data_IF_060759540563
#
_entry.id   IF_060759540563
#
_cell.length_a   1.000
_cell.length_b   1.000
_cell.length_c   1.000
_cell.angle_alpha   90.00
_cell.angle_beta   90.00
_cell.angle_gamma   90.00
#
_symmetry.space_group_name_H-M   'P 1'
#
loop_
_entity.id
_entity.type
_entity.pdbx_description
1 polymer ?
#
# COMPACT_ATOMS: atom_id res chain seq x y z
N UNK A 1 -9.14 -52.36 -2.29
CA UNK A 1 -9.86 -51.68 -3.10
C UNK A 1 -11.18 -50.54 -3.11
N UNK A 2 -11.66 -50.52 -1.93
CA UNK A 2 -12.72 -49.58 -1.41
C UNK A 2 -12.73 -48.98 -0.73
N UNK A 3 -11.68 -48.56 -0.31
CA UNK A 3 -10.90 -47.38 0.58
C UNK A 3 -10.31 -46.63 -0.37
N UNK A 4 -9.78 -47.10 -1.39
CA UNK A 4 -9.16 -45.97 -2.09
C UNK A 4 -10.05 -44.95 -3.01
N UNK A 5 -11.27 -46.06 -2.96
CA UNK A 5 -12.49 -44.99 -3.89
C UNK A 5 -13.06 -43.97 -2.98
N UNK A 6 -13.49 -44.42 -1.68
CA UNK A 6 -13.47 -43.50 -1.00
C UNK A 6 -12.97 -42.21 -0.56
N UNK A 7 -11.18 -42.60 -0.75
CA UNK A 7 -10.49 -41.18 -0.42
C UNK A 7 -10.25 -40.68 -1.86
N UNK A 8 -10.68 -40.84 -3.09
CA UNK A 8 -10.85 -40.26 -4.24
C UNK A 8 -12.09 -39.26 -3.99
N UNK A 9 -13.18 -39.71 -3.84
CA UNK A 9 -14.37 -39.24 -4.14
C UNK A 9 -14.45 -38.25 -2.85
N UNK A 10 -13.91 -38.48 -1.84
CA UNK A 10 -13.90 -37.31 -0.62
C UNK A 10 -12.90 -35.93 -0.95
N UNK A 11 -11.81 -36.06 -1.62
CA UNK A 11 -10.67 -35.49 -2.62
C UNK A 11 -11.23 -34.31 -3.43
N UNK A 12 -12.45 -35.32 -4.18
CA UNK A 12 -13.01 -34.54 -5.49
C UNK A 12 -14.33 -33.56 -4.47
N UNK A 13 -15.04 -33.82 -3.32
CA UNK A 13 -15.82 -33.56 -2.69
C UNK A 13 -15.35 -31.83 -2.33
N UNK A 14 -13.85 -32.41 -1.34
CA UNK A 14 -13.35 -31.03 -1.30
C UNK A 14 -12.86 -30.02 -2.11
N UNK A 15 -12.45 -31.17 -3.25
CA UNK A 15 -11.81 -30.03 -4.35
C UNK A 15 -13.14 -29.01 -4.89
N UNK A 16 -14.13 -29.70 -5.32
CA UNK A 16 -15.43 -28.70 -6.14
C UNK A 16 -15.89 -28.18 -4.94
N UNK A 17 -16.41 -28.64 -3.65
CA UNK A 17 -16.64 -27.99 -2.56
C UNK A 17 -15.82 -26.31 -2.56
N UNK A 18 -14.50 -26.35 -2.35
CA UNK A 18 -14.07 -25.26 -2.14
C UNK A 18 -13.78 -24.52 -2.93
N UNK A 19 -13.82 -24.88 -4.68
CA UNK A 19 -14.09 -24.50 -5.82
C UNK A 19 -15.34 -23.76 -6.67
N UNK A 20 -16.40 -24.27 -5.47
CA UNK A 20 -17.76 -23.54 -5.12
C UNK A 20 -18.01 -22.28 -4.69
N UNK A 21 -17.03 -22.88 -3.37
CA UNK A 21 -17.32 -21.94 -2.19
C UNK A 21 -16.74 -20.27 -2.82
N UNK A 22 -15.77 -20.81 -3.30
CA UNK A 22 -14.99 -19.80 -4.24
C UNK A 22 -15.62 -18.86 -5.20
N UNK A 23 -16.33 -19.65 -6.16
CA UNK A 23 -17.36 -19.12 -7.30
C UNK A 23 -18.46 -18.27 -6.30
N UNK A 24 -19.19 -19.14 -5.19
CA UNK A 24 -20.50 -18.35 -4.54
C UNK A 24 -20.28 -17.36 -4.04
N UNK A 25 -18.92 -17.31 -3.24
CA UNK A 25 -19.02 -15.62 -2.69
C UNK A 25 -18.12 -14.44 -4.03
N UNK A 26 -18.54 -14.85 -4.90
CA UNK A 26 -18.93 -13.67 -5.94
C UNK A 26 -20.25 -12.97 -6.20
N UNK A 27 -21.47 -13.76 -6.03
CA UNK A 27 -22.21 -13.33 -5.31
C UNK A 27 -22.92 -12.45 -4.37
N UNK A 28 -22.19 -12.59 -3.46
CA UNK A 28 -21.73 -11.90 -2.24
C UNK A 28 -21.79 -10.28 -2.13
N UNK A 29 -22.41 -9.41 -1.36
CA UNK A 29 -22.10 -8.33 -1.38
C UNK A 29 -20.41 -7.56 -1.05
N UNK A 30 -20.56 -6.68 -2.46
CA UNK A 30 -17.94 -6.62 -2.15
C UNK A 30 -18.75 -5.16 -1.78
N UNK A 31 -17.13 -4.77 -0.59
CA UNK A 31 -17.15 -3.30 -0.47
C UNK A 31 -16.26 -2.64 -1.80
N UNK A 32 -16.87 -1.29 -2.02
CA UNK A 32 -16.40 -0.60 -2.93
C UNK A 32 -14.39 -0.14 -2.42
N UNK A 33 -14.84 -0.25 -0.89
CA UNK A 33 -12.98 0.58 -0.60
C UNK A 33 -13.02 -0.60 0.53
N UNK A 34 -11.78 -0.73 0.91
CA UNK A 34 -10.88 -1.18 1.51
C UNK A 34 -10.30 -0.91 2.73
N UNK A 35 -10.72 -0.92 3.63
CA UNK A 35 -10.00 -0.20 5.16
C UNK A 35 -9.04 -0.51 5.35
N UNK A 36 -8.71 -1.58 5.19
CA UNK A 36 -7.42 -2.35 5.52
C UNK A 36 -6.38 -1.30 4.93
N UNK A 37 -6.46 -1.72 3.14
CA UNK A 37 -5.38 -0.65 2.07
C UNK A 37 -5.53 0.67 2.19
N UNK A 38 -6.95 1.40 2.66
CA UNK A 38 -7.01 2.70 2.47
C UNK A 38 -7.25 2.80 0.81
N UNK A 39 -7.98 1.87 0.21
CA UNK A 39 -7.68 2.37 -1.34
C UNK A 39 -9.41 1.78 -1.61
N UNK A 40 -9.96 2.41 -2.97
CA UNK A 40 -11.13 1.28 -3.53
C UNK A 40 -10.90 0.16 -4.33
N UNK A 41 -11.35 -0.19 -4.50
CA UNK A 41 -11.09 -1.69 -4.71
C UNK A 41 -11.95 -1.78 -6.55
N UNK A 42 -11.02 -2.49 -7.18
CA UNK A 42 -11.37 -2.64 -8.58
C UNK A 42 -12.84 -2.42 -8.94
N UNK A 43 -13.37 -2.23 -9.75
CA UNK A 43 -15.08 -2.44 -10.26
C UNK A 43 -14.90 -3.43 -11.00
N UNK A 44 -15.97 -4.17 -11.14
CA UNK A 44 -16.41 -5.18 -12.22
C UNK A 44 -16.06 -5.04 -13.42
N UNK A 45 -15.20 -5.08 -14.36
CA UNK A 45 -15.27 -4.50 -16.09
C UNK A 45 -15.95 -5.07 -16.55
N UNK A 46 -16.38 -3.60 -17.28
CA UNK A 46 -17.82 -4.31 -18.96
C UNK A 46 -17.42 -4.70 -19.75
N UNK A 47 -18.07 -5.43 -20.18
CA UNK A 47 -17.96 -6.18 -20.97
C UNK A 47 -17.88 -5.77 -22.83
N UNK A 48 -16.56 -5.43 -23.57
CA UNK A 48 -16.80 -4.84 -24.65
C UNK A 48 -15.91 -5.93 -25.33
N UNK A 49 -16.33 -5.94 -26.72
CA UNK A 49 -15.28 -6.70 -27.84
C UNK A 49 -13.98 -6.43 -27.88
N UNK A 50 -14.28 -5.23 -28.55
CA UNK A 50 -12.79 -3.82 -28.40
C UNK A 50 -11.97 -4.39 -27.36
N UNK A 51 -12.69 -4.06 -26.55
CA UNK A 51 -11.71 -4.37 -25.02
C UNK A 51 -11.24 -5.56 -24.87
N UNK A 52 -11.47 -6.74 -24.94
CA UNK A 52 -11.20 -7.97 -25.09
C UNK A 52 -9.84 -8.72 -26.15
N UNK A 53 -10.07 -7.54 -27.57
CA UNK A 53 -9.13 -7.91 -28.56
C UNK A 53 -8.24 -6.96 -28.05
N UNK A 54 -8.42 -5.64 -27.11
CA UNK A 54 -7.00 -5.28 -26.74
C UNK A 54 -6.43 -5.87 -25.71
N UNK A 55 -6.87 -6.85 -24.84
CA UNK A 55 -6.30 -7.02 -23.76
C UNK A 55 -6.58 -6.30 -22.50
N UNK A 56 -7.26 -4.97 -22.70
CA UNK A 56 -7.69 -4.91 -21.29
C UNK A 56 -8.53 -5.23 -20.37
N UNK A 57 -9.60 -5.91 -21.17
CA UNK A 57 -10.80 -6.14 -20.59
C UNK A 57 -9.76 -7.66 -19.29
N UNK A 58 -8.95 -8.62 -19.63
CA UNK A 58 -8.15 -9.35 -19.25
C UNK A 58 -7.78 -9.00 -18.20
N UNK A 59 -6.75 -7.85 -18.31
CA UNK A 59 -6.45 -7.12 -17.22
C UNK A 59 -7.65 -6.45 -16.34
N UNK A 60 -8.28 -5.99 -16.75
CA UNK A 60 -8.96 -5.51 -15.53
C UNK A 60 -9.89 -6.39 -15.04
N UNK A 61 -10.23 -8.21 -15.60
CA UNK A 61 -10.63 -9.07 -14.79
C UNK A 61 -9.61 -9.45 -13.48
N UNK A 62 -8.24 -9.99 -14.12
CA UNK A 62 -7.28 -10.03 -13.10
C UNK A 62 -7.22 -8.97 -11.53
N UNK A 63 -7.51 -7.87 -12.50
CA UNK A 63 -7.25 -6.86 -10.72
C UNK A 63 -8.72 -6.79 -9.99
N UNK A 64 -9.99 -7.19 -10.61
CA UNK A 64 -10.90 -7.07 -10.00
C UNK A 64 -11.10 -8.61 -9.18
N UNK A 65 -10.45 -9.59 -9.83
CA UNK A 65 -10.39 -11.06 -8.96
C UNK A 65 -9.51 -10.88 -8.21
N UNK A 66 -8.49 -10.29 -8.02
CA UNK A 66 -7.42 -10.21 -6.96
C UNK A 66 -7.63 -9.63 -6.03
N UNK A 67 -8.51 -8.19 -6.22
CA UNK A 67 -9.10 -7.39 -5.43
C UNK A 67 -10.28 -8.29 -4.17
N UNK A 68 -11.34 -8.71 -4.90
CA UNK A 68 -12.14 -9.17 -4.15
C UNK A 68 -12.23 -10.80 -3.68
N UNK A 69 -10.83 -11.63 -3.97
CA UNK A 69 -10.72 -12.81 -3.41
C UNK A 69 -11.67 -12.98 -2.04
N UNK A 70 -12.09 -14.24 -1.77
CA UNK A 70 -12.65 -14.60 -0.79
C UNK A 70 -11.80 -15.05 -0.11
N UNK A 71 -12.14 -13.97 1.73
CA UNK A 71 -11.10 -14.38 3.02
C UNK A 71 -9.95 -13.79 2.62
N UNK A 72 -9.44 -13.28 1.51
CA UNK A 72 -7.92 -12.56 1.71
C UNK A 72 -7.78 -11.66 2.66
N UNK A 73 -8.28 -11.14 3.37
CA UNK A 73 -7.27 -10.21 4.71
C UNK A 73 -7.67 -11.57 5.81
N UNK A 74 -7.85 -12.61 6.09
CA UNK A 74 -7.99 -14.15 6.79
C UNK A 74 -6.67 -14.70 6.36
N UNK A 75 -6.66 -14.46 5.28
CA UNK A 75 -4.91 -15.44 4.36
C UNK A 75 -3.78 -14.29 4.57
N UNK A 76 -4.39 -13.02 4.22
CA UNK A 76 -3.05 -11.99 4.20
C UNK A 76 -2.79 -11.93 5.76
N UNK A 77 -3.57 -12.03 6.91
CA UNK A 77 -3.24 -12.07 8.15
C UNK A 77 -2.67 -12.94 8.51
N UNK A 78 -2.95 -14.48 8.27
CA UNK A 78 -2.52 -15.54 8.60
C UNK A 78 -0.94 -15.92 8.23
N UNK A 79 -0.62 -15.39 7.10
CA UNK A 79 0.58 -15.10 6.10
C UNK A 79 1.76 -14.44 6.80
N UNK A 80 1.06 -13.44 7.44
CA UNK A 80 1.69 -11.99 8.16
C UNK A 80 2.47 -12.82 9.35
N UNK A 81 1.11 -13.55 10.28
CA UNK A 81 1.82 -13.98 11.46
C UNK A 81 2.67 -15.15 11.25
N UNK A 82 2.70 -15.93 10.38
CA UNK A 82 3.62 -16.80 9.55
C UNK A 82 4.94 -16.04 9.43
N UNK A 83 4.61 -15.59 9.10
CA UNK A 83 6.42 -14.16 8.58
C UNK A 83 7.11 -13.98 9.82
N UNK A 84 6.05 -13.44 10.32
CA UNK A 84 6.57 -13.21 12.11
C UNK A 84 7.01 -14.03 13.27
N UNK A 85 6.37 -15.02 12.88
CA UNK A 85 7.04 -15.96 13.23
C UNK A 85 8.25 -17.07 13.16
N UNK A 86 8.62 -16.74 11.63
CA UNK A 86 9.54 -17.17 11.19
C UNK A 86 10.51 -15.78 11.38
N UNK A 87 10.56 -15.11 12.15
CA UNK A 87 11.64 -14.09 12.26
C UNK A 87 11.47 -13.17 11.25
N UNK A 88 10.67 -12.85 10.14
CA UNK A 88 10.78 -11.77 9.25
C UNK A 88 9.57 -10.51 10.18
N UNK A 89 10.72 -10.21 9.81
CA UNK A 89 10.18 -8.35 10.56
C UNK A 89 10.07 -7.19 9.81
N UNK A 90 10.49 -7.76 8.15
CA UNK A 90 10.00 -6.92 7.34
C UNK A 90 8.97 -7.97 6.31
N UNK A 91 7.78 -7.19 6.30
CA UNK A 91 6.68 -7.46 5.10
C UNK A 91 6.24 -6.39 4.05
N UNK A 92 6.75 -6.75 3.00
CA UNK A 92 6.65 -5.99 1.43
C UNK A 92 7.04 -4.55 1.99
N UNK A 93 6.10 -3.52 1.87
CA UNK A 93 5.99 -2.33 2.42
C UNK A 93 5.59 -1.66 3.86
N UNK A 94 5.92 -3.02 4.87
CA UNK A 94 5.60 -2.43 6.12
C UNK A 94 6.47 -3.11 7.18
N UNK A 95 7.14 -2.24 8.28
CA UNK A 95 8.51 -3.28 8.66
C UNK A 95 7.76 -3.27 10.22
N UNK A 96 8.15 -4.43 11.14
CA UNK A 96 7.99 -4.05 12.48
C UNK A 96 9.57 -4.02 13.41
N UNK A 97 9.25 -2.63 14.15
CA UNK A 97 10.44 -2.28 14.80
C UNK A 97 9.76 -1.92 15.84
N UNK A 98 10.57 -2.69 17.25
CA UNK A 98 10.22 -2.27 18.49
C UNK A 98 8.60 -2.45 19.07
N UNK A 99 8.38 -3.36 18.16
CA UNK A 99 6.59 -3.25 18.03
C UNK A 99 5.35 -2.65 17.56
N UNK A 100 6.05 -1.83 16.87
CA UNK A 100 5.28 -0.63 15.99
C UNK A 100 5.55 -1.09 14.81
N UNK A 101 4.82 -0.69 13.59
CA UNK A 101 4.60 -1.09 12.33
C UNK A 101 4.83 0.22 11.42
N UNK A 102 5.95 0.32 10.97
CA UNK A 102 6.20 1.29 10.04
C UNK A 102 6.30 1.03 8.61
N UNK A 103 6.37 2.09 7.74
CA UNK A 103 6.40 1.65 6.26
C UNK A 103 7.92 1.67 5.54
N UNK A 104 8.21 0.67 5.44
CA UNK A 104 9.65 0.44 4.45
C UNK A 104 9.98 1.88 3.94
N UNK A 105 11.22 1.93 4.11
CA UNK A 105 11.98 3.37 3.10
C UNK A 105 12.30 3.65 1.90
N UNK A 106 11.83 4.52 1.57
CA UNK A 106 11.52 4.72 0.29
C UNK A 106 12.57 5.66 -0.12
N UNK A 107 13.10 5.40 -1.44
CA UNK A 107 14.25 5.86 -2.45
C UNK A 107 13.83 7.65 -2.38
N UNK A 108 14.80 8.75 -2.61
CA UNK A 108 14.18 10.22 -2.65
C UNK A 108 14.02 10.40 -3.92
N UNK A 109 13.13 10.60 -4.56
CA UNK A 109 12.21 11.31 -5.95
C UNK A 109 12.72 12.42 -5.85
N UNK A 110 13.68 12.99 -6.39
CA UNK A 110 14.46 14.68 -6.71
C UNK A 110 13.23 15.30 -7.66
N UNK A 111 12.27 14.78 -8.49
CA UNK A 111 12.02 14.58 -9.34
C UNK A 111 10.36 15.35 -9.05
N UNK A 112 9.86 14.69 -7.99
CA UNK A 112 8.69 14.70 -7.37
C UNK A 112 8.63 16.25 -6.27
N UNK A 113 10.20 16.24 -5.50
CA UNK A 113 10.71 17.21 -4.42
C UNK A 113 10.57 18.46 -5.59
N UNK A 114 11.17 18.75 -6.88
CA UNK A 114 11.04 19.59 -7.56
C UNK A 114 9.44 20.12 -8.20
N UNK A 115 8.57 19.27 -8.69
CA UNK A 115 7.65 19.22 -8.84
C UNK A 115 6.62 19.95 -7.80
N UNK A 116 7.22 19.47 -6.75
CA UNK A 116 6.29 19.84 -5.22
C UNK A 116 6.76 21.41 -4.79
N UNK A 117 7.84 21.10 -4.97
CA UNK A 117 8.64 22.65 -4.18
C UNK A 117 8.03 23.64 -5.51
N UNK A 118 7.94 23.59 -6.63
CA UNK A 118 7.77 24.48 -7.42
C UNK A 118 6.06 24.87 -7.70
N UNK A 119 5.19 23.90 -7.42
CA UNK A 119 3.86 24.19 -6.78
C UNK A 119 3.68 25.12 -4.89
N UNK A 120 4.34 24.84 -4.77
CA UNK A 120 4.09 25.59 -3.15
C UNK A 120 4.69 27.13 -3.36
N UNK A 121 6.07 27.11 -4.25
CA UNK A 121 6.61 28.45 -4.09
C UNK A 121 5.52 29.25 -5.14
N UNK A 122 5.08 28.83 -6.00
CA UNK A 122 3.92 29.32 -7.11
C UNK A 122 3.13 29.97 -6.00
N UNK A 123 2.47 28.99 -5.36
CA UNK A 123 1.36 28.84 -4.44
C UNK A 123 1.56 30.56 -3.18
N UNK A 124 2.77 30.14 -2.94
CA UNK A 124 3.19 31.34 -1.92
C UNK A 124 3.45 32.98 -2.72
N UNK A 125 4.22 32.47 -3.79
CA UNK A 125 3.74 34.07 -4.52
C UNK A 125 2.48 34.46 -4.99
N UNK A 126 1.56 33.69 -5.08
CA UNK A 126 0.01 33.81 -5.76
C UNK A 126 -0.64 34.88 -4.92
N UNK A 127 -0.10 34.19 -3.18
CA UNK A 127 -0.80 34.90 -2.12
C UNK A 127 -0.06 36.00 -1.72
N UNK A 128 1.02 36.72 -1.95
CA UNK A 128 1.89 37.52 -2.02
C UNK A 128 1.85 37.76 0.17
N UNK A 129 2.24 36.74 0.35
CA UNK A 129 2.18 36.33 1.88
C UNK A 129 3.25 35.44 2.52
N UNK A 130 3.57 35.39 3.34
CA UNK A 130 4.46 34.46 4.29
C UNK A 130 3.49 32.72 4.18
N UNK A 131 3.90 31.96 3.29
CA UNK A 131 3.59 30.47 3.96
C UNK A 131 4.31 29.96 4.68
N UNK A 132 3.69 29.18 5.94
CA UNK A 132 4.95 28.22 6.72
C UNK A 132 4.83 26.92 6.07
N UNK A 133 5.35 26.27 5.94
CA UNK A 133 5.45 24.40 5.49
C UNK A 133 5.67 23.56 6.65
N UNK A 134 5.28 22.79 6.96
CA UNK A 134 5.70 22.00 8.15
C UNK A 134 5.81 20.70 7.38
N UNK A 135 6.92 19.94 7.29
CA UNK A 135 7.48 18.38 6.72
C UNK A 135 7.34 17.34 7.21
N UNK A 136 6.39 16.59 8.23
CA UNK A 136 6.89 15.30 8.90
C UNK A 136 7.41 14.57 8.44
N UNK A 137 8.73 14.22 9.14
CA UNK A 137 9.34 12.92 8.62
C UNK A 137 8.32 11.58 8.69
N UNK A 138 9.64 10.35 8.26
CA UNK A 138 8.63 9.57 7.92
C UNK A 138 8.44 8.33 9.90
N UNK A 139 7.73 7.42 10.02
CA UNK A 139 7.63 6.81 11.42
C UNK A 139 9.00 5.94 11.49
N UNK A 140 9.52 5.71 9.83
CA UNK A 140 10.57 4.27 10.34
C UNK A 140 11.82 5.23 10.64
N UNK A 141 12.49 6.41 10.08
CA UNK A 141 13.32 7.73 10.50
C UNK A 141 12.97 7.91 12.01
N UNK A 142 11.95 8.66 12.13
CA UNK A 142 11.96 9.03 13.68
C UNK A 142 12.20 7.88 14.35
N UNK A 143 11.96 6.71 14.66
CA UNK A 143 11.80 5.15 15.01
C UNK A 143 13.65 5.18 15.19
N UNK A 144 15.05 5.97 14.65
CA UNK A 144 15.79 5.03 14.34
C UNK A 144 16.41 4.34 13.67
N UNK A 145 15.53 3.96 12.88
CA UNK A 145 15.73 2.89 11.79
C UNK A 145 16.69 2.90 10.92
N UNK A 146 17.61 2.49 10.68
CA UNK A 146 18.48 2.70 9.11
C UNK A 146 18.02 2.29 8.05
N UNK A 147 18.31 3.26 7.07
CA UNK A 147 18.14 3.04 5.57
C UNK A 147 16.45 3.96 4.89
N UNK A 148 16.22 5.09 5.69
CA UNK A 148 15.82 5.89 5.63
C UNK A 148 16.45 7.37 5.31
N UNK A 149 16.21 7.62 3.90
CA UNK A 149 16.41 8.88 3.37
C UNK A 149 16.00 10.36 3.90
N UNK A 150 15.36 10.57 4.78
CA UNK A 150 14.35 11.72 5.23
C UNK A 150 15.26 13.00 5.67
N UNK A 151 16.18 13.01 6.33
CA UNK A 151 16.91 13.93 6.37
C UNK A 151 17.50 14.79 5.39
N UNK A 152 18.29 13.82 4.36
CA UNK A 152 18.48 14.29 2.98
C UNK A 152 17.36 14.38 2.11
N UNK A 153 16.20 13.75 2.35
CA UNK A 153 15.04 14.80 1.57
C UNK A 153 14.65 15.58 2.04
N UNK A 154 14.77 16.09 3.48
CA UNK A 154 14.24 17.39 4.02
C UNK A 154 15.49 18.71 3.93
N UNK A 155 16.47 18.17 3.56
CA UNK A 155 18.19 19.47 3.71
C UNK A 155 17.27 19.85 1.95
N UNK A 156 16.89 18.61 1.12
CA UNK A 156 16.88 18.66 -0.52
C UNK A 156 15.71 19.73 -0.65
N UNK A 157 14.19 19.30 0.21
CA UNK A 157 13.05 20.24 0.50
C UNK A 157 13.46 21.79 0.54
N UNK A 158 14.44 21.70 1.52
CA UNK A 158 13.97 23.25 2.50
C UNK A 158 15.08 23.79 1.43
N UNK A 159 16.45 23.45 0.76
CA UNK A 159 17.11 24.23 -0.47
C UNK A 159 16.62 24.66 -1.48
N UNK A 160 15.07 24.22 -1.63
CA UNK A 160 14.35 24.76 -3.09
C UNK A 160 12.74 25.52 -2.38
N UNK A 161 12.97 25.82 -1.24
CA UNK A 161 12.32 27.02 -0.29
C UNK A 161 12.51 28.24 -0.91
N UNK A 162 11.38 29.11 -1.48
CA UNK A 162 11.10 30.46 -1.80
C UNK A 162 11.16 31.14 -1.03
N UNK A 163 11.65 32.70 -1.29
CA UNK A 163 11.90 33.61 -0.37
C UNK A 163 10.51 33.72 0.64
N UNK A 164 9.39 33.83 0.22
CA UNK A 164 8.06 33.34 0.51
C UNK A 164 7.81 31.94 1.58
N UNK A 165 8.35 31.35 1.71
CA UNK A 165 8.33 30.30 1.72
C UNK A 165 8.94 29.87 2.99
N UNK A 166 8.67 29.89 4.28
CA UNK A 166 9.46 29.57 5.50
C UNK A 166 8.95 27.74 5.88
N UNK A 167 10.15 27.00 5.80
CA UNK A 167 10.15 25.66 5.78
C UNK A 167 10.10 26.07 7.93
N UNK A 168 9.30 25.08 8.75
CA UNK A 168 9.24 24.89 9.46
C UNK A 168 9.99 23.50 10.04
N UNK A 169 11.55 23.77 10.70
CA UNK A 169 12.27 22.28 11.01
C UNK A 169 11.76 21.73 12.16
N UNK A 170 10.88 20.74 12.03
CA UNK A 170 9.66 19.61 13.08
C UNK A 170 11.21 18.37 13.36
N UNK A 171 11.99 18.44 12.69
CA UNK A 171 12.68 16.86 12.06
C UNK A 171 13.13 16.81 14.05
N UNK A 172 13.41 18.07 14.27
CA UNK A 172 14.52 17.63 15.93
C UNK A 172 13.61 17.54 17.00
N UNK A 173 12.11 17.50 16.23
CA UNK A 173 10.60 17.05 17.48
C UNK A 173 10.85 15.66 17.59
N UNK A 174 11.21 14.81 16.38
CA UNK A 174 10.78 13.63 15.75
C UNK A 174 12.30 12.55 16.20
N UNK A 175 12.86 13.31 15.82
CA UNK A 175 14.40 12.37 16.25
C UNK A 175 14.35 12.31 17.31
N UNK A 176 14.85 10.32 17.34
CA UNK A 176 15.08 9.83 18.57
C UNK A 176 13.51 9.68 19.21
N UNK A 177 12.41 9.57 18.63
CA UNK A 177 11.61 9.45 19.15
C UNK A 177 10.19 8.56 18.72
N UNK A 178 10.06 7.33 18.81
CA UNK A 178 9.35 6.63 18.04
C UNK A 178 7.29 7.09 18.35
#
# INVERSE_FOLDING_TARGET
>A
MDSMKKHNVAALILFFGFLFSIAAGYFLPRPAFSEMEKRYLAEAPDFSWEAVSSGEWSSQVEEYLTDHVLGRNLLVGINAYLELLAGRQRLKDVWLVDGKLVEAPVSLDEQAIARNMRAINGFAEGLQQKVHVMIIPSAGWAAGVEGYADQDALNAIYAEAGSDVSMVPVEVLFSGKP
#
